data_IF_569583136575
#
_entry.id   IF_569583136575
#
_cell.length_a   1.000
_cell.length_b   1.000
_cell.length_c   1.000
_cell.angle_alpha   90.00
_cell.angle_beta   90.00
_cell.angle_gamma   90.00
#
_symmetry.space_group_name_H-M   'P 1'
#
loop_
_entity.id
_entity.type
_entity.pdbx_description
1 polymer ?
#
# COMPACT_ATOMS: atom_id res chain seq x y z
N UNK A 1 16.90 -13.55 -16.63
CA UNK A 1 18.31 -14.51 -17.33
C UNK A 1 17.96 -15.28 -18.28
N UNK A 2 18.74 -15.63 -19.42
CA UNK A 2 18.42 -16.37 -20.76
C UNK A 2 17.19 -17.60 -20.71
N UNK A 3 17.27 -18.02 -19.26
CA UNK A 3 16.94 -19.73 -18.53
C UNK A 3 15.27 -18.93 -18.86
N UNK A 4 14.85 -17.82 -17.87
CA UNK A 4 13.53 -17.37 -17.71
C UNK A 4 13.05 -17.17 -18.87
N UNK A 5 13.78 -16.05 -19.69
CA UNK A 5 13.48 -15.40 -21.29
C UNK A 5 13.20 -16.55 -21.98
N UNK A 6 13.78 -17.98 -21.59
CA UNK A 6 13.30 -18.87 -22.84
C UNK A 6 12.29 -19.57 -22.04
N UNK A 7 11.69 -20.10 -20.87
CA UNK A 7 10.98 -21.35 -20.36
C UNK A 7 9.48 -19.96 -20.69
N UNK A 8 9.47 -18.60 -20.37
CA UNK A 8 8.01 -17.62 -20.77
C UNK A 8 7.85 -17.93 -22.18
N UNK A 9 8.48 -18.13 -23.04
CA UNK A 9 8.33 -18.12 -24.50
C UNK A 9 7.92 -19.47 -24.87
N UNK A 10 8.30 -20.56 -24.03
CA UNK A 10 7.84 -21.40 -24.05
C UNK A 10 6.27 -21.97 -23.48
N UNK A 11 6.23 -21.68 -22.28
CA UNK A 11 5.41 -21.67 -21.36
C UNK A 11 4.15 -20.78 -21.11
N UNK A 12 4.46 -19.84 -21.49
CA UNK A 12 3.68 -18.52 -22.12
C UNK A 12 3.35 -17.95 -20.73
N UNK A 13 3.04 -18.40 -19.65
CA UNK A 13 2.93 -18.10 -18.16
C UNK A 13 3.87 -18.12 -16.95
N UNK A 14 4.43 -19.17 -17.08
CA UNK A 14 5.61 -19.27 -15.90
C UNK A 14 6.98 -18.68 -16.73
N UNK A 15 7.61 -17.56 -15.81
CA UNK A 15 8.54 -16.74 -15.78
C UNK A 15 9.78 -17.32 -15.28
N UNK A 16 9.30 -17.96 -14.07
CA UNK A 16 9.97 -18.68 -13.09
C UNK A 16 9.04 -19.06 -11.98
N UNK A 17 10.12 -19.96 -11.11
CA UNK A 17 9.16 -20.64 -10.20
C UNK A 17 8.76 -19.80 -9.25
N UNK A 18 8.91 -18.17 -9.13
CA UNK A 18 8.37 -17.40 -8.12
C UNK A 18 7.78 -16.36 -8.78
N UNK A 19 7.69 -15.95 -10.42
CA UNK A 19 7.19 -15.11 -11.23
C UNK A 19 6.08 -15.75 -11.96
N UNK A 20 4.56 -15.34 -12.26
CA UNK A 20 4.00 -15.51 -13.42
C UNK A 20 3.43 -14.51 -13.96
N UNK A 21 3.05 -14.99 -15.56
CA UNK A 21 2.50 -13.46 -15.96
C UNK A 21 1.09 -13.93 -16.44
N UNK A 22 0.69 -12.32 -16.18
CA UNK A 22 -0.97 -12.17 -16.29
C UNK A 22 -0.80 -11.56 -17.87
N UNK A 23 -2.67 -11.14 -17.70
CA UNK A 23 -2.41 -10.14 -18.82
C UNK A 23 -2.14 -9.01 -19.30
N UNK A 24 -2.55 -7.90 -19.85
CA UNK A 24 -1.45 -6.96 -20.39
C UNK A 24 -0.56 -6.66 -19.62
N UNK A 25 0.49 -7.51 -20.13
CA UNK A 25 1.79 -7.27 -19.23
C UNK A 25 1.89 -7.48 -17.93
N UNK A 26 1.18 -7.58 -17.03
CA UNK A 26 1.24 -7.99 -15.36
C UNK A 26 1.95 -8.93 -15.16
N UNK A 27 2.84 -8.78 -13.87
CA UNK A 27 3.41 -9.94 -13.40
C UNK A 27 2.98 -10.23 -11.79
N UNK A 28 3.20 -11.41 -11.44
CA UNK A 28 2.40 -11.85 -10.38
C UNK A 28 3.11 -12.70 -9.36
N UNK A 29 2.84 -13.01 -8.05
CA UNK A 29 3.74 -14.29 -7.45
C UNK A 29 2.75 -14.86 -7.06
N UNK A 30 2.65 -16.51 -7.50
CA UNK A 30 1.96 -17.40 -6.98
C UNK A 30 1.97 -17.88 -5.33
N UNK A 31 2.94 -17.29 -4.53
CA UNK A 31 2.98 -17.13 -3.38
C UNK A 31 1.92 -16.13 -2.43
N UNK A 32 1.73 -15.03 -3.29
CA UNK A 32 0.58 -14.17 -3.06
C UNK A 32 -0.99 -14.27 -3.32
N UNK A 33 -0.72 -15.25 -4.22
CA UNK A 33 -2.30 -15.74 -4.31
C UNK A 33 -2.60 -16.65 -3.25
N UNK A 34 -2.34 -17.18 -2.11
CA UNK A 34 -2.26 -17.82 -1.26
C UNK A 34 -3.15 -16.57 -0.14
N UNK A 35 -4.10 -17.06 0.27
CA UNK A 35 -4.95 -16.33 1.14
C UNK A 35 -5.04 -16.49 2.59
N UNK A 36 -4.32 -17.66 3.27
CA UNK A 36 -4.12 -18.27 4.58
C UNK A 36 -2.68 -17.31 4.95
N UNK A 37 -3.41 -16.55 6.14
CA UNK A 37 -2.49 -16.53 6.88
C UNK A 37 -1.52 -17.27 7.94
N UNK A 38 -0.68 -17.91 7.68
CA UNK A 38 0.43 -19.22 8.82
C UNK A 38 0.19 -18.64 10.08
N UNK A 39 0.08 -19.27 10.58
CA UNK A 39 -0.18 -18.84 12.70
C UNK A 39 -1.09 -17.64 12.75
N UNK A 40 -2.47 -17.62 11.94
CA UNK A 40 -3.29 -16.49 12.37
C UNK A 40 -3.63 -16.34 13.79
N UNK A 41 -3.88 -17.22 14.26
CA UNK A 41 -4.35 -17.30 15.73
C UNK A 41 -3.41 -16.67 16.98
N UNK A 42 -2.09 -17.00 16.63
CA UNK A 42 -0.64 -16.36 17.49
C UNK A 42 -0.75 -14.70 16.78
N UNK A 43 -0.54 -14.60 15.66
CA UNK A 43 -0.68 -13.22 14.84
C UNK A 43 -1.76 -12.27 15.57
N UNK A 44 -3.03 -13.01 15.75
CA UNK A 44 -3.88 -12.06 15.96
C UNK A 44 -4.15 -11.75 17.73
N UNK A 45 -3.27 -12.70 18.58
CA UNK A 45 -3.11 -12.63 19.49
C UNK A 45 -2.06 -11.52 19.86
N UNK A 46 -1.22 -11.17 19.38
CA UNK A 46 0.00 -10.42 19.03
C UNK A 46 -0.45 -8.65 19.00
N UNK A 47 -1.46 -8.50 17.85
CA UNK A 47 -2.04 -7.45 17.48
C UNK A 47 -2.95 -6.98 18.41
N UNK A 48 -3.34 -7.97 19.20
CA UNK A 48 -4.84 -7.57 19.97
C UNK A 48 -3.88 -6.80 21.60
N UNK A 49 -2.88 -7.90 21.59
CA UNK A 49 -1.90 -7.09 22.58
C UNK A 49 -1.20 -5.81 22.65
N UNK A 50 -0.75 -5.46 21.25
CA UNK A 50 -0.65 -3.75 21.32
C UNK A 50 -1.91 -3.29 20.98
N UNK A 51 -2.76 -3.28 20.56
CA UNK A 51 -4.33 -3.16 20.66
C UNK A 51 -4.87 -2.63 22.34
N UNK A 52 -4.62 -3.22 22.87
CA UNK A 52 -4.38 -3.34 24.19
C UNK A 52 -3.96 -1.93 25.24
N UNK A 53 -2.21 -2.07 24.30
CA UNK A 53 -1.07 -1.41 25.18
C UNK A 53 -1.83 0.50 24.57
N UNK A 54 -1.73 0.13 23.42
CA UNK A 54 -2.10 1.13 22.80
C UNK A 54 -4.01 2.31 23.58
N UNK A 55 -4.81 1.49 23.53
CA UNK A 55 -5.92 1.96 24.43
C UNK A 55 -5.63 1.66 25.91
N UNK A 56 -4.97 1.47 26.55
CA UNK A 56 -5.06 1.90 27.90
C UNK A 56 -3.63 3.24 28.13
N UNK A 57 -3.40 3.67 26.84
CA UNK A 57 -2.62 5.42 26.93
C UNK A 57 -3.35 6.33 26.22
N UNK A 58 -5.43 5.61 26.12
CA UNK A 58 -5.77 6.55 25.79
C UNK A 58 -5.66 6.80 24.11
N UNK A 59 -4.61 5.87 22.87
CA UNK A 59 -4.66 5.75 21.82
C UNK A 59 -6.00 4.61 21.01
N UNK A 60 -6.72 5.42 19.91
CA UNK A 60 -6.93 4.67 18.99
C UNK A 60 -6.27 3.82 18.09
N UNK A 61 -6.59 2.68 17.95
CA UNK A 61 -5.72 1.56 17.46
C UNK A 61 -6.85 0.74 16.31
N UNK A 62 -5.84 1.10 15.03
CA UNK A 62 -6.55 0.49 13.68
C UNK A 62 -5.77 -0.13 13.25
N UNK A 63 -6.40 -1.51 13.37
CA UNK A 63 -5.51 -2.40 11.94
C UNK A 63 -6.05 -2.21 10.59
N UNK A 64 -4.95 -1.30 9.63
CA UNK A 64 -5.19 -1.49 8.12
C UNK A 64 -4.58 -2.20 7.20
N UNK A 65 -5.16 -3.67 6.50
CA UNK A 65 -4.87 -4.30 5.52
C UNK A 65 -5.53 -3.94 4.14
N UNK A 66 -3.70 -3.79 3.56
CA UNK A 66 -3.73 -3.28 2.14
C UNK A 66 -3.61 -4.89 1.01
N UNK A 67 -4.54 -4.86 0.60
CA UNK A 67 -4.44 -5.71 -0.48
C UNK A 67 -3.36 -5.63 -1.61
N UNK A 68 -3.08 -7.18 -1.91
CA UNK A 68 -1.60 -7.53 -2.87
C UNK A 68 -2.08 -7.36 -4.26
N UNK A 69 -1.57 -7.11 -5.17
CA UNK A 69 -2.00 -6.87 -6.90
C UNK A 69 -2.51 -7.91 -7.37
N UNK A 70 -2.12 -9.55 -6.50
CA UNK A 70 -2.57 -10.33 -6.93
C UNK A 70 -4.62 -10.89 -6.51
N UNK A 71 -5.03 -10.05 -5.54
CA UNK A 71 -5.92 -9.89 -5.09
C UNK A 71 -6.93 -9.55 -5.82
N UNK A 72 -6.43 -7.93 -6.13
CA UNK A 72 -7.40 -6.90 -6.82
C UNK A 72 -7.36 -7.33 -8.37
N UNK A 73 -6.08 -7.74 -8.76
CA UNK A 73 -6.09 -7.98 -10.24
C UNK A 73 -6.37 -9.12 -10.72
N UNK A 74 -7.20 -10.17 -9.72
CA UNK A 74 -6.98 -11.40 -10.45
C UNK A 74 -7.66 -11.46 -11.77
N UNK A 75 -8.93 -10.79 -12.08
CA UNK A 75 -9.22 -10.54 -13.83
C UNK A 75 -7.71 -10.80 -14.50
N UNK A 76 -6.79 -9.92 -14.44
CA UNK A 76 -5.69 -10.62 -15.26
C UNK A 76 -5.03 -11.87 -15.17
N UNK A 77 -5.35 -12.53 -14.08
CA UNK A 77 -4.51 -14.29 -14.67
C UNK A 77 -5.18 -14.92 -15.62
N UNK A 78 -4.09 -15.38 -16.51
CA UNK A 78 -3.99 -16.65 -17.52
C UNK A 78 -4.92 -17.52 -17.05
N UNK A 79 -5.77 -18.43 -17.99
CA UNK A 79 -6.53 -19.35 -17.51
C UNK A 79 -6.64 -20.70 -16.43
N UNK A 80 -4.97 -21.11 -16.48
CA UNK A 80 -4.40 -21.69 -15.34
C UNK A 80 -4.78 -20.85 -13.69
N UNK A 81 -4.62 -19.88 -13.70
CA UNK A 81 -5.24 -19.28 -12.22
C UNK A 81 -6.45 -18.90 -12.37
N UNK A 82 -7.37 -19.70 -11.37
CA UNK A 82 -8.41 -19.03 -11.03
C UNK A 82 -8.75 -17.85 -10.41
N UNK A 83 -9.12 -16.68 -11.22
CA UNK A 83 -9.71 -15.51 -10.29
C UNK A 83 -9.94 -15.65 -8.60
N UNK A 84 -9.46 -14.72 -7.53
CA UNK A 84 -9.72 -14.74 -6.33
C UNK A 84 -10.54 -14.03 -5.42
N UNK A 85 -11.79 -14.25 -5.42
CA UNK A 85 -13.06 -13.73 -4.54
C UNK A 85 -12.45 -12.79 -3.52
N UNK A 86 -11.85 -11.87 -3.64
CA UNK A 86 -11.06 -11.47 -2.63
C UNK A 86 -12.10 -10.66 -1.62
N UNK A 87 -13.17 -10.45 -1.75
CA UNK A 87 -14.43 -9.99 -0.76
C UNK A 87 -14.67 -10.78 0.10
N UNK A 88 -14.96 -12.09 -0.51
CA UNK A 88 -15.09 -13.12 0.56
C UNK A 88 -13.86 -13.53 1.45
N UNK A 89 -12.62 -13.61 0.96
CA UNK A 89 -11.51 -13.66 1.96
C UNK A 89 -11.30 -12.20 2.69
N UNK A 90 -11.26 -11.29 2.08
CA UNK A 90 -11.35 -10.08 3.88
C UNK A 90 -12.55 -10.33 4.29
N UNK A 91 -13.39 -10.65 4.13
CA UNK A 91 -14.92 -10.52 4.85
C UNK A 91 -14.54 -12.05 6.08
N UNK A 92 -13.97 -13.07 5.89
CA UNK A 92 -13.53 -13.54 6.67
C UNK A 92 -12.15 -13.21 7.88
N UNK A 93 -10.98 -12.29 6.81
CA UNK A 93 -9.98 -12.00 7.93
C UNK A 93 -10.99 -10.47 8.76
N UNK A 94 -11.72 -10.07 8.56
CA UNK A 94 -12.44 -8.63 9.20
C UNK A 94 -13.09 -9.45 10.46
N UNK A 95 -13.93 -10.92 10.03
CA UNK A 95 -14.46 -11.42 11.16
C UNK A 95 -13.76 -11.89 12.43
N UNK A 96 -12.38 -12.58 12.20
CA UNK A 96 -11.43 -13.07 12.73
C UNK A 96 -11.10 -11.18 13.46
N UNK A 97 -10.96 -10.33 13.34
CA UNK A 97 -10.63 -9.17 13.67
C UNK A 97 -11.47 -8.50 14.33
N UNK A 98 -13.13 -8.68 13.97
CA UNK A 98 -14.13 -8.52 14.86
C UNK A 98 -14.14 -9.33 16.03
N UNK A 99 -14.01 -10.77 16.42
CA UNK A 99 -14.08 -11.77 17.28
C UNK A 99 -12.95 -11.22 18.54
N UNK A 100 -11.88 -10.57 18.00
CA UNK A 100 -11.04 -10.06 18.99
C UNK A 100 -11.57 -8.84 19.49
N UNK A 101 -12.24 -7.88 18.66
CA UNK A 101 -12.92 -6.69 19.29
C UNK A 101 -12.13 -5.40 18.51
N UNK A 102 -11.27 -5.76 17.42
CA UNK A 102 -10.22 -5.18 17.30
C UNK A 102 -11.02 -4.08 15.73
N UNK A 103 -10.96 -2.76 15.90
CA UNK A 103 -10.86 -2.01 14.90
C UNK A 103 -10.17 -2.18 13.39
N UNK A 104 -10.64 -2.14 12.42
CA UNK A 104 -10.03 -2.71 10.83
C UNK A 104 -10.46 -1.33 10.27
N UNK A 105 -9.32 -1.44 9.60
CA UNK A 105 -9.51 -0.33 7.90
C UNK A 105 -9.17 -1.53 6.57
N UNK A 106 -10.14 -2.16 6.00
CA UNK A 106 -10.08 -3.23 4.97
C UNK A 106 -10.31 -2.28 3.46
N UNK A 107 -9.78 -2.03 2.54
CA UNK A 107 -9.58 -2.14 1.48
C UNK A 107 -9.79 -2.62 0.11
N UNK A 108 -9.91 -3.83 -0.02
CA UNK A 108 -10.48 -5.14 -0.98
C UNK A 108 -11.96 -4.81 -1.47
N UNK A 109 -13.07 -4.36 -0.57
CA UNK A 109 -14.01 -4.24 -1.37
C UNK A 109 -13.75 -2.90 -2.00
N UNK A 110 -13.42 -2.01 -1.25
CA UNK A 110 -13.42 -0.50 -2.29
C UNK A 110 -12.89 -0.67 -3.51
N UNK A 111 -11.37 -1.57 -3.80
CA UNK A 111 -10.77 -1.59 -4.57
C UNK A 111 -11.43 -2.24 -5.74
N UNK A 112 -11.92 -3.82 -5.17
CA UNK A 112 -12.19 -4.51 -6.84
C UNK A 112 -13.61 -3.94 -7.13
N UNK A 113 -14.40 -3.39 -5.88
CA UNK A 113 -15.70 -2.06 -6.86
C UNK A 113 -15.39 -1.04 -8.13
N UNK A 114 -14.04 -1.01 -8.42
CA UNK A 114 -13.95 -0.25 -8.99
C UNK A 114 -13.25 -0.95 -10.40
N UNK A 115 -13.25 0.13 -11.68
CA UNK A 115 -13.04 -0.45 -13.09
C UNK A 115 -11.90 -1.37 -13.79
N UNK A 116 -11.62 -2.19 -13.86
CA UNK A 116 -10.96 -2.55 -14.38
C UNK A 116 -9.54 -1.60 -14.70
N UNK A 117 -9.86 -0.49 -14.99
CA UNK A 117 -8.99 0.42 -15.65
C UNK A 117 -8.26 1.05 -14.92
N UNK A 118 -8.97 1.26 -13.70
CA UNK A 118 -9.02 2.21 -12.69
C UNK A 118 -8.20 1.17 -11.54
N UNK A 119 -8.34 -0.11 -11.24
CA UNK A 119 -7.61 -1.03 -10.47
C UNK A 119 -6.43 -1.30 -11.35
N UNK A 120 -5.62 -1.42 -12.34
CA UNK A 120 -5.04 -1.37 -13.33
C UNK A 120 -3.66 0.10 -12.52
N UNK A 121 -4.54 1.00 -12.73
CA UNK A 121 -3.67 1.95 -11.86
C UNK A 121 -3.63 2.13 -10.78
N UNK A 122 -3.76 1.13 -10.03
CA UNK A 122 -3.21 1.03 -8.41
C UNK A 122 -2.27 0.34 -8.52
N UNK A 123 -1.40 -0.78 -8.90
CA UNK A 123 -0.58 -1.58 -9.26
C UNK A 123 0.52 -0.85 -10.39
N UNK A 124 1.68 -1.47 -9.90
CA UNK A 124 3.05 -1.25 -10.62
C UNK A 124 3.00 -2.70 -11.45
N UNK A 125 2.72 -2.87 -12.75
CA UNK A 125 3.22 -3.69 -13.40
C UNK A 125 3.89 -5.15 -13.54
N UNK A 126 5.39 -4.99 -12.51
CA UNK A 126 6.53 -5.62 -12.50
C UNK A 126 6.61 -5.61 -10.78
N UNK A 127 5.66 -5.14 -10.39
CA UNK A 127 6.06 -5.06 -9.20
C UNK A 127 4.76 -5.47 -7.72
N UNK A 128 4.98 -5.47 -6.77
CA UNK A 128 3.60 -6.15 -5.83
C UNK A 128 3.39 -4.91 -5.16
N UNK A 129 4.47 -3.69 -5.13
CA UNK A 129 3.23 -2.79 -4.46
C UNK A 129 2.88 -2.11 -5.61
N UNK A 130 1.60 -1.45 -4.14
CA UNK A 130 0.83 0.24 -4.41
C UNK A 130 1.54 0.59 -5.15
N UNK A 131 0.48 1.83 -6.03
CA UNK A 131 1.21 3.46 -6.45
C UNK A 131 0.48 4.34 -5.81
N UNK A 132 0.63 5.20 -5.96
CA UNK A 132 0.39 6.88 -5.50
C UNK A 132 -1.28 6.30 -5.13
N UNK A 133 -2.25 6.00 -6.49
CA UNK A 133 -3.62 5.76 -6.36
C UNK A 133 -3.86 5.20 -5.42
N UNK A 134 -3.60 3.89 -5.36
CA UNK A 134 -4.09 3.41 -4.05
C UNK A 134 -3.32 3.64 -2.81
N UNK A 135 -2.65 4.44 -2.97
CA UNK A 135 -2.28 5.20 -1.68
C UNK A 135 -3.07 6.16 -1.00
N UNK A 136 -3.51 7.12 -2.51
CA UNK A 136 -4.37 8.11 -1.73
C UNK A 136 -5.75 7.57 -1.14
N UNK A 137 -6.77 6.16 -2.27
CA UNK A 137 -7.92 5.93 -1.96
C UNK A 137 -7.65 5.31 -0.16
N UNK A 138 -6.55 4.83 -0.10
CA UNK A 138 -6.51 3.99 1.80
C UNK A 138 -6.17 5.24 2.37
N UNK A 139 -6.04 6.36 2.26
CA UNK A 139 -5.60 7.45 3.03
C UNK A 139 -6.86 7.96 3.33
N UNK A 140 -7.88 8.37 2.11
CA UNK A 140 -9.07 8.91 2.13
C UNK A 140 -9.95 7.84 2.79
N UNK A 141 -9.96 7.12 2.58
CA UNK A 141 -10.75 5.76 3.72
C UNK A 141 -10.13 5.59 5.28
N UNK A 142 -9.28 5.59 5.37
CA UNK A 142 -8.83 6.13 6.63
C UNK A 142 -8.98 7.31 7.43
N UNK A 143 -8.94 8.26 6.74
CA UNK A 143 -8.97 9.92 7.14
C UNK A 143 -10.62 10.08 7.65
N UNK A 144 -11.62 9.53 6.38
CA UNK A 144 -12.66 9.43 6.99
C UNK A 144 -13.27 8.50 8.17
N UNK A 145 -12.61 7.44 8.06
CA UNK A 145 -12.81 6.50 9.13
C UNK A 145 -12.51 7.44 10.70
N UNK A 146 -11.53 8.17 10.51
CA UNK A 146 -10.94 8.64 12.22
C UNK A 146 -11.94 10.37 12.12
N UNK A 147 -12.52 10.48 10.84
CA UNK A 147 -13.15 11.81 10.97
C UNK A 147 -12.26 12.97 10.67
N UNK A 148 -11.21 13.19 9.56
CA UNK A 148 -10.26 13.95 9.75
C UNK A 148 -9.97 14.33 7.89
N UNK A 149 -11.01 14.05 7.50
CA UNK A 149 -11.15 14.35 5.70
C UNK A 149 -11.12 15.29 5.37
N UNK A 150 -10.91 16.59 5.61
CA UNK A 150 -10.85 18.18 5.12
C UNK A 150 -10.42 18.43 3.86
N UNK A 151 -8.80 18.08 3.99
CA UNK A 151 -7.99 18.22 2.70
C UNK A 151 -8.19 17.13 1.49
N UNK A 152 -8.09 15.97 2.50
CA UNK A 152 -8.21 15.11 1.20
C UNK A 152 -9.11 14.90 0.48
N UNK A 153 -10.03 15.14 0.62
CA UNK A 153 -11.57 15.65 -0.26
C UNK A 153 -11.65 16.81 -1.45
N UNK A 154 -10.95 17.39 -0.89
CA UNK A 154 -10.73 18.72 -1.88
C UNK A 154 -10.57 17.85 -3.41
N UNK A 155 -10.93 18.78 -4.43
CA UNK A 155 -10.68 18.12 -5.68
C UNK A 155 -9.52 18.04 -6.23
N UNK A 156 -9.17 16.66 -6.73
CA UNK A 156 -8.15 16.23 -7.30
C UNK A 156 -7.75 16.30 -8.95
N UNK A 157 -6.63 16.48 -9.25
CA UNK A 157 -6.44 15.72 -11.12
C UNK A 157 -5.22 14.85 -11.02
N UNK A 158 -5.45 14.14 -12.51
CA UNK A 158 -4.52 13.12 -12.65
C UNK A 158 -3.26 13.56 -12.93
N UNK A 159 -1.97 13.52 -12.44
CA UNK A 159 -0.94 13.97 -12.84
C UNK A 159 -0.15 12.19 -13.13
N UNK A 160 0.53 12.18 -14.57
CA UNK A 160 1.17 11.17 -15.06
C UNK A 160 2.73 11.35 -14.05
N UNK A 161 2.98 9.74 -14.06
CA UNK A 161 3.89 9.24 -12.79
C UNK A 161 4.57 8.36 -13.48
N UNK A 162 5.62 8.55 -13.96
CA UNK A 162 6.78 7.69 -14.49
C UNK A 162 7.46 6.87 -13.25
N UNK A 163 7.96 5.81 -12.93
CA UNK A 163 8.61 4.72 -12.23
C UNK A 163 9.95 3.84 -12.34
N UNK A 164 10.39 3.25 -11.72
CA UNK A 164 10.84 2.10 -12.07
C UNK A 164 10.54 0.79 -11.11
N UNK A 165 9.49 0.83 -10.63
CA UNK A 165 9.16 -0.37 -9.92
C UNK A 165 9.47 -2.09 -10.49
N UNK A 166 10.08 -2.54 -9.67
CA UNK A 166 10.32 -3.94 -10.15
C UNK A 166 10.98 -5.07 -9.32
N UNK A 167 10.41 -5.57 -8.28
CA UNK A 167 10.46 -6.82 -7.33
C UNK A 167 10.13 -7.86 -8.49
N UNK A 168 9.26 -8.06 -8.97
CA UNK A 168 8.62 -8.86 -10.08
C UNK A 168 9.55 -9.39 -10.75
N UNK A 169 10.41 -8.39 -11.46
CA UNK A 169 11.03 -7.89 -12.58
C UNK A 169 12.74 -8.50 -12.48
N UNK A 170 13.24 -8.49 -11.15
CA UNK A 170 14.03 -8.58 -10.75
C UNK A 170 14.55 -9.96 -10.50
N UNK A 171 12.83 -10.49 -9.28
CA UNK A 171 13.01 -11.90 -9.36
C UNK A 171 12.62 -12.96 -10.29
N UNK A 172 12.33 -12.19 -11.54
CA UNK A 172 12.32 -12.71 -12.70
C UNK A 172 13.55 -13.16 -13.44
N UNK A 173 14.74 -12.16 -12.76
CA UNK A 173 15.61 -11.91 -13.67
C UNK A 173 15.39 -11.14 -15.32
N UNK A 174 14.75 -10.31 -15.16
CA UNK A 174 13.93 -9.69 -16.45
C UNK A 174 14.55 -8.22 -16.05
N UNK A 175 14.89 -7.49 -17.14
CA UNK A 175 15.41 -5.92 -17.09
C UNK A 175 13.78 -5.09 -16.63
N UNK A 176 14.44 -4.48 -15.72
CA UNK A 176 13.38 -3.14 -15.11
C UNK A 176 12.81 -2.48 -16.00
N UNK A 177 11.08 -2.15 -16.19
CA UNK A 177 10.72 -1.48 -17.62
C UNK A 177 10.19 -0.11 -16.56
N UNK A 178 10.49 0.76 -17.21
CA UNK A 178 9.24 1.96 -16.85
C UNK A 178 8.11 1.84 -16.55
N UNK A 179 7.59 2.24 -15.39
CA UNK A 179 5.72 1.88 -15.43
C UNK A 179 4.98 3.35 -15.19
N UNK A 180 3.68 3.70 -16.25
CA UNK A 180 3.51 4.84 -16.43
C UNK A 180 2.12 4.70 -15.47
N UNK A 181 1.96 5.32 -14.58
CA UNK A 181 0.77 5.81 -13.51
C UNK A 181 0.05 6.75 -13.34
N UNK A 182 -0.95 7.22 -13.28
CA UNK A 182 -1.65 8.21 -13.08
C UNK A 182 -2.18 8.26 -11.56
N UNK A 183 -1.19 9.69 -10.30
CA UNK A 183 -1.69 9.73 -9.24
C UNK A 183 -2.64 10.94 -9.21
N UNK A 184 -3.64 10.59 -8.10
CA UNK A 184 -4.82 11.94 -7.56
C UNK A 184 -3.24 12.81 -6.97
N UNK A 185 -3.59 14.22 -7.71
CA UNK A 185 -2.98 16.06 -7.04
C UNK A 185 -4.11 16.79 -6.77
N UNK A 186 -3.57 17.28 -5.62
CA UNK A 186 -4.25 18.36 -5.59
C UNK A 186 -3.13 19.71 -5.48
N UNK A 187 -3.35 21.08 -6.03
CA UNK A 187 -2.48 22.08 -6.03
C UNK A 187 -1.89 22.86 -4.17
N UNK A 188 -3.57 22.13 -3.52
CA UNK A 188 -3.18 22.42 -2.12
C UNK A 188 -2.22 21.52 -1.47
N UNK A 189 -2.00 20.20 -2.13
CA UNK A 189 -1.32 18.81 -1.14
C UNK A 189 0.61 19.50 -1.18
N UNK A 190 0.76 19.52 -0.08
CA UNK A 190 2.21 20.04 -0.06
C UNK A 190 3.15 18.23 -0.36
N UNK A 191 3.88 19.01 -1.41
CA UNK A 191 4.60 18.03 -2.03
C UNK A 191 5.87 17.76 -0.91
N UNK A 192 6.38 18.41 -0.60
CA UNK A 192 7.87 18.65 0.45
C UNK A 192 6.75 18.66 2.16
N UNK A 193 7.50 17.99 3.21
CA UNK A 193 7.44 18.03 4.25
C UNK A 193 8.62 17.74 5.14
N UNK A 194 8.94 18.13 6.53
CA UNK A 194 10.14 18.17 7.62
C UNK A 194 9.97 16.58 7.42
N UNK A 195 10.75 15.67 7.13
CA UNK A 195 11.60 14.23 7.87
C UNK A 195 12.61 14.79 8.75
N UNK A 196 12.36 14.76 9.83
CA UNK A 196 13.20 14.61 10.96
C UNK A 196 13.53 13.30 11.48
N UNK A 197 14.63 12.65 11.32
CA UNK A 197 15.29 11.71 12.17
C UNK A 197 14.66 12.22 13.74
N UNK A 198 14.25 10.46 14.32
CA UNK A 198 13.97 10.31 16.22
C UNK A 198 14.85 10.92 16.47
N UNK A 199 16.22 10.99 16.38
CA UNK A 199 17.57 11.14 16.79
C UNK A 199 18.01 12.57 16.60
N UNK A 200 17.86 13.62 15.56
CA UNK A 200 18.14 14.69 15.43
C UNK A 200 17.05 15.41 16.38
N UNK A 201 18.12 16.22 17.72
CA UNK A 201 17.42 16.60 18.53
C UNK A 201 16.79 18.28 18.67
N UNK A 202 17.11 18.85 17.02
CA UNK A 202 16.69 19.86 16.83
C UNK A 202 15.71 20.45 15.58
N UNK A 203 14.44 20.32 16.13
CA UNK A 203 13.22 20.17 15.19
C UNK A 203 12.77 21.34 14.60
N UNK A 204 13.80 22.78 14.52
CA UNK A 204 13.46 23.73 14.29
C UNK A 204 14.29 24.33 13.01
N UNK A 205 14.60 22.99 12.38
CA UNK A 205 15.92 23.54 11.06
C UNK A 205 15.87 22.27 10.11
N UNK A 206 14.72 21.54 10.34
CA UNK A 206 14.42 20.48 9.41
C UNK A 206 14.28 20.98 7.75
N UNK A 207 15.30 20.32 7.22
CA UNK A 207 15.52 20.60 5.72
C UNK A 207 14.03 19.84 5.16
N UNK A 208 13.60 20.54 4.04
CA UNK A 208 12.61 20.12 3.12
C UNK A 208 13.27 19.23 2.40
N UNK A 209 13.03 17.58 2.32
CA UNK A 209 13.63 17.10 1.34
C UNK A 209 12.21 16.59 0.66
N UNK A 210 12.35 16.77 -0.60
CA UNK A 210 11.53 16.26 -1.66
C UNK A 210 11.68 14.72 -2.45
N UNK A 211 12.52 14.24 -1.28
CA UNK A 211 13.11 12.57 -1.58
C UNK A 211 12.11 11.79 -0.77
N UNK A 212 11.10 11.33 -0.93
CA UNK A 212 10.24 9.80 -0.32
C UNK A 212 11.28 8.97 -1.20
N UNK A 213 12.63 9.14 -1.72
CA UNK A 213 12.89 7.95 -3.08
C UNK A 213 13.93 6.99 -1.85
N UNK A 214 14.23 7.29 -0.51
CA UNK A 214 15.04 6.18 -0.23
C UNK A 214 14.08 5.53 0.90
N UNK A 215 13.48 4.42 0.88
CA UNK A 215 13.25 3.94 1.88
C UNK A 215 14.39 3.88 3.31
N UNK A 216 13.90 4.68 4.44
CA UNK A 216 15.09 4.41 5.27
C UNK A 216 15.21 3.31 5.68
N UNK A 217 15.93 2.26 5.71
CA UNK A 217 16.21 0.88 6.72
C UNK A 217 16.54 1.73 7.77
N UNK A 218 15.31 1.19 8.56
CA UNK A 218 15.06 1.01 10.37
C UNK A 218 15.71 2.76 10.66
N UNK A 219 14.28 3.58 10.43
CA UNK A 219 14.14 4.75 11.31
C UNK A 219 12.64 5.20 11.18
N UNK A 220 12.53 5.67 12.56
CA UNK A 220 11.53 6.48 12.74
C UNK A 220 11.32 7.65 12.28
N UNK A 221 10.90 8.07 11.51
CA UNK A 221 10.10 9.23 10.59
C UNK A 221 9.26 10.19 11.28
N UNK A 222 9.54 11.56 11.55
CA UNK A 222 8.19 11.99 11.96
C UNK A 222 8.42 12.79 10.78
N UNK A 223 6.77 13.30 10.73
CA UNK A 223 6.68 13.63 9.57
C UNK A 223 5.62 15.19 9.85
N UNK A 224 6.04 16.50 9.72
CA UNK A 224 5.20 17.53 10.31
C UNK A 224 4.29 18.62 8.67
N UNK A 225 3.82 18.31 8.30
CA UNK A 225 2.55 19.64 8.01
C UNK A 225 2.16 21.03 8.34
N UNK A 226 3.36 21.50 8.26
CA UNK A 226 2.74 23.33 8.59
C UNK A 226 1.60 24.13 8.47
N UNK A 227 1.02 23.51 6.85
CA UNK A 227 -0.05 23.95 6.73
C UNK A 227 -1.30 23.14 7.39
N UNK A 228 -1.13 22.10 8.08
CA UNK A 228 -1.91 21.59 9.12
C UNK A 228 -2.57 22.16 10.34
N UNK A 229 -3.48 22.45 10.66
CA UNK A 229 -3.94 23.21 11.85
C UNK A 229 -4.16 22.81 13.18
N UNK A 230 -4.47 21.24 12.57
CA UNK A 230 -5.10 20.65 14.23
C UNK A 230 -3.68 19.76 14.86
N UNK A 231 -3.65 19.03 15.87
CA UNK A 231 -2.51 18.62 16.90
C UNK A 231 -3.01 17.56 16.87
N UNK A 232 -3.64 16.62 15.66
CA UNK A 232 -3.74 15.06 15.59
C UNK A 232 -3.10 14.74 15.02
N UNK A 233 -2.30 13.93 15.45
CA UNK A 233 -1.22 12.87 14.88
C UNK A 233 -1.01 11.17 14.63
N UNK A 234 -0.73 10.62 13.88
CA UNK A 234 -1.02 9.18 13.51
C UNK A 234 0.26 8.80 13.34
N UNK A 235 0.80 7.34 13.96
CA UNK A 235 1.77 6.64 14.51
C UNK A 235 1.66 5.47 13.58
N UNK A 236 2.07 5.29 12.32
CA UNK A 236 2.48 4.15 11.63
C UNK A 236 3.42 3.23 11.77
N UNK A 237 2.66 2.03 11.87
CA UNK A 237 3.55 0.94 12.02
C UNK A 237 3.55 -0.12 11.04
N UNK A 238 4.27 -0.11 9.77
CA UNK A 238 3.77 -0.68 8.76
C UNK A 238 4.98 -0.98 7.72
N UNK A 239 4.78 -1.72 6.70
CA UNK A 239 5.95 -2.10 5.75
C UNK A 239 5.53 -0.92 4.49
N UNK A 240 6.57 -1.63 3.33
CA UNK A 240 6.82 -0.79 2.19
C UNK A 240 5.83 -0.28 1.73
N UNK A 241 4.45 -0.42 1.55
CA UNK A 241 3.10 -0.28 1.80
C UNK A 241 3.11 1.41 1.94
N UNK A 242 3.54 1.63 3.17
CA UNK A 242 2.97 2.80 3.90
C UNK A 242 3.81 3.98 3.59
N UNK A 243 4.44 3.60 2.29
CA UNK A 243 5.23 5.05 1.46
C UNK A 243 4.36 5.50 1.09
N UNK A 244 3.14 5.07 -0.31
CA UNK A 244 2.68 5.56 -0.75
C UNK A 244 1.11 6.63 0.04
N UNK A 245 0.68 5.58 0.90
CA UNK A 245 -0.12 6.08 1.96
C UNK A 245 0.17 7.40 3.08
N UNK A 246 1.34 7.55 3.48
CA UNK A 246 2.12 8.14 4.32
C UNK A 246 2.07 10.11 3.71
N UNK A 247 2.32 9.78 2.59
CA UNK A 247 2.33 10.88 1.27
C UNK A 247 0.40 11.68 1.05
N UNK A 248 -0.16 11.26 1.41
CA UNK A 248 -1.61 11.66 1.40
C UNK A 248 -2.33 11.88 2.85
N UNK A 249 -1.84 10.72 3.60
CA UNK A 249 -2.30 11.14 5.16
C UNK A 249 -1.74 12.65 5.90
N UNK A 250 -0.56 12.71 5.80
CA UNK A 250 0.13 14.08 6.22
C UNK A 250 -0.66 15.41 5.42
N UNK A 251 -1.54 15.33 4.34
CA UNK A 251 -2.29 16.73 4.28
C UNK A 251 -3.55 16.79 5.33
N UNK A 252 -3.97 15.73 6.13
CA UNK A 252 -5.07 16.11 7.07
C UNK A 252 -4.16 16.30 8.81
N UNK A 253 -3.25 15.39 8.73
CA UNK A 253 -2.57 14.55 10.74
C UNK A 253 -1.29 14.95 9.87
N UNK A 254 -0.77 15.09 11.27
CA UNK A 254 0.68 15.19 11.67
C UNK A 254 1.19 13.47 11.87
N UNK A 255 2.60 13.39 11.18
CA UNK A 255 2.80 12.03 11.71
C UNK A 255 4.33 11.85 12.40
#
# INVERSE_FOLDING_TARGET
SKWAMWNGRLFDVLISKNVVRGKDGFLFSPANMAHEMADKEQKLTKIKKIEQQCSKRGIRFIFMMTPNSELVLSDLFEKEYPPIDLPSAEAVTQSDFQRYGMETCFLGKDFVSLSLEARKNMYHTGDYHWTDAAGYLAAKKFLHQVGYAENIDAPVRQIKKVTKAGGYYRDAGLEIKEDERYAPWNDHFVDSFYLTDSRDKDLSQGELTSSMGEYGQHGEDIIINPQVKNDRKVLILGDSFSGCLKKYLIQDVHM
#
